data_IF_828952445674
#
_entry.id   IF_828952445674
#
_cell.length_a   1.000
_cell.length_b   1.000
_cell.length_c   1.000
_cell.angle_alpha   90.00
_cell.angle_beta   90.00
_cell.angle_gamma   90.00
#
_symmetry.space_group_name_H-M   'P 1'
#
loop_
_entity.id
_entity.type
_entity.pdbx_description
1 polymer ?
#
# COMPACT_ATOMS: atom_id res chain seq x y z
N UNK A 1 -3.29 10.94 10.70
CA UNK A 1 -1.33 11.14 11.08
C UNK A 1 -0.99 9.86 11.28
N UNK A 2 0.64 10.19 12.09
CA UNK A 2 0.97 8.86 12.13
C UNK A 2 0.77 8.05 12.79
N UNK A 3 0.64 9.20 14.09
CA UNK A 3 0.00 8.60 15.59
C UNK A 3 -1.45 8.54 15.93
N UNK A 4 -2.39 8.57 14.59
CA UNK A 4 -3.70 8.48 14.59
C UNK A 4 -3.67 6.79 14.10
N UNK A 5 -2.79 6.29 13.10
CA UNK A 5 -2.87 5.27 12.38
C UNK A 5 -2.00 4.18 13.41
N UNK A 6 -1.43 4.70 14.62
CA UNK A 6 -0.90 3.63 15.56
C UNK A 6 -1.65 3.47 16.80
N UNK A 7 -2.75 4.48 16.88
CA UNK A 7 -3.54 4.74 17.98
C UNK A 7 -4.97 3.84 18.27
N UNK A 8 -5.22 4.34 16.54
CA UNK A 8 -6.43 2.70 16.05
C UNK A 8 -5.83 1.61 15.72
N UNK A 9 -4.86 1.30 15.94
CA UNK A 9 -4.22 -0.28 15.60
C UNK A 9 -4.81 -0.80 17.04
N UNK A 10 -5.55 -1.62 16.97
CA UNK A 10 -5.85 -2.89 17.87
C UNK A 10 -4.89 -3.88 17.72
N UNK A 11 -4.41 -3.82 18.68
CA UNK A 11 -3.21 -4.67 19.47
C UNK A 11 -4.06 -5.99 20.31
N UNK A 12 -4.13 -7.14 19.81
CA UNK A 12 -4.74 -8.03 20.66
C UNK A 12 -4.16 -9.40 20.82
N UNK A 13 -4.15 -9.49 22.44
CA UNK A 13 -3.29 -10.69 23.05
C UNK A 13 -4.24 -11.78 23.13
N UNK A 14 -3.25 -13.42 23.21
CA UNK A 14 -4.13 -14.34 24.03
C UNK A 14 -4.32 -14.04 25.44
N UNK A 15 -5.38 -14.29 25.58
CA UNK A 15 -5.72 -14.19 27.63
C UNK A 15 -5.65 -12.71 27.57
N UNK A 16 -6.03 -11.41 26.68
CA UNK A 16 -6.65 -10.22 26.94
C UNK A 16 -8.25 -10.60 27.51
N UNK A 17 -8.53 -9.28 28.00
CA UNK A 17 -10.20 -9.21 28.44
C UNK A 17 -10.61 -7.91 27.72
N UNK A 18 -11.71 -8.46 26.81
CA UNK A 18 -12.14 -7.50 25.86
C UNK A 18 -13.39 -7.71 25.53
N UNK A 19 -14.50 -7.14 25.65
CA UNK A 19 -15.90 -7.05 25.63
C UNK A 19 -15.95 -7.09 23.65
N UNK A 20 -17.20 -7.93 23.38
CA UNK A 20 -17.53 -8.01 22.18
C UNK A 20 -18.04 -6.39 21.34
N UNK A 21 -18.63 -5.87 22.10
CA UNK A 21 -19.38 -4.69 21.65
C UNK A 21 -18.49 -3.55 21.65
N UNK A 22 -17.17 -3.57 22.26
CA UNK A 22 -16.07 -2.45 22.23
C UNK A 22 -15.20 -2.86 21.16
N UNK A 23 -15.38 -4.19 20.96
CA UNK A 23 -14.40 -4.26 19.52
C UNK A 23 -15.13 -4.45 18.34
N UNK A 24 -16.05 -4.40 18.97
CA UNK A 24 -17.29 -3.99 17.44
C UNK A 24 -16.99 -2.64 16.56
N UNK A 25 -17.19 -1.93 18.10
CA UNK A 25 -17.48 -0.37 17.71
C UNK A 25 -15.85 -0.08 17.16
N UNK A 26 -14.78 -0.27 17.76
CA UNK A 26 -13.53 -0.26 17.05
C UNK A 26 -13.31 -0.79 15.62
N UNK A 27 -13.36 -1.82 15.09
CA UNK A 27 -14.15 -2.26 13.96
C UNK A 27 -14.45 -1.16 13.20
N UNK A 28 -15.82 -1.10 13.69
CA UNK A 28 -16.42 -0.03 12.46
C UNK A 28 -15.74 1.43 12.78
N UNK A 29 -15.30 1.84 13.55
CA UNK A 29 -14.42 3.12 13.48
C UNK A 29 -13.49 3.17 12.72
N UNK A 30 -12.51 1.73 12.83
CA UNK A 30 -11.37 1.63 11.76
C UNK A 30 -12.12 1.17 10.63
N UNK A 31 -13.18 1.21 9.74
CA UNK A 31 -13.57 0.86 8.53
C UNK A 31 -13.81 -0.42 8.32
N UNK A 32 -13.85 -1.10 9.55
CA UNK A 32 -14.36 -2.61 8.43
C UNK A 32 -15.86 -2.68 8.57
N UNK A 33 -16.06 -3.68 7.76
CA UNK A 33 -17.08 -3.73 7.63
C UNK A 33 -18.12 -5.34 7.67
N UNK A 34 -19.36 -4.97 9.03
CA UNK A 34 -19.92 -6.18 9.14
C UNK A 34 -20.78 -7.36 7.67
N UNK A 35 -20.33 -8.05 8.39
CA UNK A 35 -20.99 -9.15 6.98
C UNK A 35 -20.99 -10.64 7.80
N UNK A 36 -21.97 -11.35 7.12
CA UNK A 36 -22.74 -12.42 7.82
C UNK A 36 -21.08 -13.58 7.57
N UNK A 37 -20.37 -13.74 6.16
CA UNK A 37 -19.55 -14.30 5.98
C UNK A 37 -18.50 -13.34 5.70
N UNK A 38 -17.31 -13.57 5.75
CA UNK A 38 -15.91 -12.74 4.91
C UNK A 38 -15.44 -13.57 4.00
N UNK A 39 -15.68 -12.50 2.97
CA UNK A 39 -14.80 -12.74 1.81
C UNK A 39 -14.25 -12.48 1.42
N UNK A 40 -13.94 -10.72 2.07
CA UNK A 40 -12.70 -9.48 1.89
C UNK A 40 -12.05 -8.95 2.28
N UNK A 41 -10.91 -8.53 2.18
CA UNK A 41 -9.98 -7.56 3.41
C UNK A 41 -11.09 -6.23 3.60
N UNK A 42 -10.92 -6.23 4.96
CA UNK A 42 -11.77 -4.81 5.63
C UNK A 42 -13.03 -5.30 5.89
N UNK A 43 -13.34 -6.54 6.00
CA UNK A 43 -15.01 -7.37 6.74
C UNK A 43 -14.31 -7.87 7.85
N UNK A 44 -15.54 -7.78 8.68
CA UNK A 44 -15.61 -8.79 9.96
C UNK A 44 -16.79 -9.33 10.33
N UNK A 45 -17.19 -10.37 10.56
CA UNK A 45 -18.08 -11.25 11.06
C UNK A 45 -17.93 -11.25 12.21
N UNK A 46 -18.90 -12.23 12.81
CA UNK A 46 -19.32 -11.82 14.53
C UNK A 46 -20.69 -13.23 14.60
N UNK A 47 -19.94 -14.01 14.89
CA UNK A 47 -20.70 -15.36 15.16
C UNK A 47 -20.91 -16.15 16.25
N UNK A 48 -21.65 -15.68 17.44
CA UNK A 48 -21.59 -15.81 18.99
C UNK A 48 -20.31 -15.87 19.70
N UNK A 49 -19.47 -16.69 20.08
CA UNK A 49 -18.06 -16.05 20.29
C UNK A 49 -16.85 -16.27 19.09
N UNK A 50 -17.51 -16.09 18.15
CA UNK A 50 -16.66 -16.20 17.53
C UNK A 50 -16.20 -14.77 16.47
N UNK A 51 -15.04 -13.73 16.65
CA UNK A 51 -14.86 -13.20 15.61
C UNK A 51 -13.95 -13.45 14.89
N UNK A 52 -14.56 -13.35 13.14
CA UNK A 52 -13.93 -13.06 12.24
C UNK A 52 -13.40 -11.98 11.43
N UNK A 53 -12.21 -11.97 11.33
CA UNK A 53 -11.40 -10.26 10.48
C UNK A 53 -10.95 -10.42 9.40
N UNK A 54 -11.03 -10.04 8.06
CA UNK A 54 -10.06 -10.14 7.00
C UNK A 54 -9.01 -9.23 7.02
N UNK A 55 -8.42 -9.53 6.74
CA UNK A 55 -6.96 -8.61 7.50
C UNK A 55 -5.82 -8.30 5.63
N UNK A 56 -6.50 -9.40 4.99
CA UNK A 56 -6.13 -9.40 3.27
C UNK A 56 -6.51 -9.62 1.90
N UNK A 57 -6.43 -9.98 1.24
CA UNK A 57 -7.52 -10.11 0.13
C UNK A 57 -7.28 -12.28 0.11
N UNK A 58 -6.55 -12.79 0.58
CA UNK A 58 -6.19 -14.22 1.25
C UNK A 58 -6.81 -14.83 2.44
N UNK A 59 -6.15 -13.70 3.36
CA UNK A 59 -6.03 -14.21 4.92
C UNK A 59 -6.60 -13.22 5.42
N UNK A 60 -7.00 -14.27 6.71
CA UNK A 60 -7.91 -13.49 8.00
C UNK A 60 -7.75 -13.80 9.00
N UNK A 61 -8.12 -13.47 9.99
CA UNK A 61 -7.82 -13.76 11.78
C UNK A 61 -9.32 -14.30 12.43
N UNK A 62 -9.30 -15.38 12.72
CA UNK A 62 -10.48 -15.83 13.71
C UNK A 62 -10.22 -15.91 15.13
N UNK A 63 -10.98 -15.36 16.12
CA UNK A 63 -10.48 -15.25 17.66
C UNK A 63 -11.97 -15.36 17.98
N UNK A 64 -11.42 -16.37 19.03
CA UNK A 64 -12.42 -17.21 20.03
C UNK A 64 -12.49 -16.70 21.24
N UNK A 65 -13.76 -16.50 21.90
CA UNK A 65 -13.60 -15.88 22.93
C UNK A 65 -14.39 -16.86 24.28
N UNK A 66 -14.28 -17.02 25.38
CA UNK A 66 -14.92 -17.20 26.23
C UNK A 66 -15.25 -16.48 27.17
N UNK A 67 -16.13 -15.96 27.17
CA UNK A 67 -16.74 -14.68 27.16
C UNK A 67 -16.53 -13.73 27.19
N UNK A 68 -15.49 -12.15 27.87
CA UNK A 68 -14.72 -11.27 27.18
C UNK A 68 -13.37 -12.09 27.28
N UNK A 69 -13.07 -13.09 27.66
CA UNK A 69 -11.65 -13.09 27.34
C UNK A 69 -11.11 -13.65 26.32
N UNK A 70 -10.64 -13.75 25.59
CA UNK A 70 -9.84 -14.48 23.87
C UNK A 70 -9.45 -15.66 24.42
N UNK A 71 -10.06 -16.43 24.02
CA UNK A 71 -9.45 -17.68 24.23
C UNK A 71 -8.91 -18.66 23.05
N UNK A 72 -8.75 -18.26 21.99
CA UNK A 72 -8.25 -18.44 21.02
C UNK A 72 -7.40 -17.29 19.83
N UNK A 73 -6.52 -17.45 19.20
CA UNK A 73 -6.41 -16.43 18.05
C UNK A 73 -6.20 -17.45 16.58
N UNK A 74 -6.08 -17.29 15.86
CA UNK A 74 -6.36 -18.19 14.35
C UNK A 74 -5.95 -17.59 13.30
N UNK A 75 -4.80 -17.69 12.21
CA UNK A 75 -5.19 -17.23 10.80
C UNK A 75 -5.93 -18.16 10.52
N UNK A 76 -6.34 -18.06 9.32
CA UNK A 76 -7.66 -18.81 8.32
C UNK A 76 -7.69 -18.28 6.88
N UNK A 77 -7.66 -19.03 6.07
CA UNK A 77 -7.70 -18.82 4.35
C UNK A 77 -9.20 -18.14 4.52
N UNK A 78 -9.59 -17.04 3.66
CA UNK A 78 -10.65 -16.59 3.06
C UNK A 78 -11.50 -17.56 1.84
N UNK A 79 -10.55 -18.05 1.21
CA UNK A 79 -11.26 -19.09 0.54
C UNK A 79 -11.66 -20.31 0.51
N UNK A 80 -11.22 -20.59 1.86
CA UNK A 80 -11.80 -22.20 2.32
C UNK A 80 -12.01 -22.09 3.44
N UNK A 81 -12.18 -20.73 4.31
CA UNK A 81 -12.88 -20.87 5.85
C UNK A 81 -11.86 -21.51 6.86
N UNK A 82 -10.88 -22.36 6.14
CA UNK A 82 -10.31 -23.32 7.42
C UNK A 82 -9.01 -22.43 8.36
N UNK A 83 -9.45 -22.33 9.35
CA UNK A 83 -8.07 -22.10 10.43
C UNK A 83 -6.56 -22.71 10.05
N UNK A 84 -5.71 -22.17 9.78
CA UNK A 84 -4.63 -22.31 9.64
C UNK A 84 -3.20 -22.04 11.41
N UNK A 85 -2.67 -21.35 11.53
CA UNK A 85 -1.75 -21.37 12.06
C UNK A 85 -2.38 -20.59 13.67
N UNK A 86 -1.80 -21.25 14.77
CA UNK A 86 -2.15 -20.41 16.38
C UNK A 86 -1.24 -19.35 16.50
N UNK A 87 -1.87 -17.83 16.49
CA UNK A 87 -1.20 -16.61 17.01
C UNK A 87 -1.11 -16.59 18.62
N UNK A 88 -0.20 -16.18 19.21
CA UNK A 88 -0.18 -15.24 20.75
C UNK A 88 -0.60 -14.02 20.62
N UNK A 89 -0.39 -13.28 19.45
CA UNK A 89 -0.80 -11.87 19.39
C UNK A 89 -1.30 -10.94 17.87
N UNK A 90 -2.21 -10.92 17.42
CA UNK A 90 -2.56 -10.18 16.35
C UNK A 90 -2.57 -8.65 16.37
N UNK A 91 -2.24 -8.13 15.10
CA UNK A 91 -2.18 -6.42 14.87
C UNK A 91 -3.00 -6.54 14.25
N UNK A 92 -4.38 -5.44 14.04
CA UNK A 92 -5.37 -5.25 13.21
C UNK A 92 -5.35 -4.04 13.24
N UNK A 93 -5.03 -3.59 11.44
CA UNK A 93 -4.86 -1.77 11.31
C UNK A 93 -6.07 -1.35 10.79
N UNK A 94 -6.24 -0.48 10.28
CA UNK A 94 -7.90 0.22 10.21
C UNK A 94 -7.72 -0.27 8.84
N UNK A 95 -9.13 -0.73 8.11
CA UNK A 95 -9.90 -0.95 6.77
C UNK A 95 -9.52 0.44 6.07
N UNK A 96 -9.55 1.42 6.18
CA UNK A 96 -9.92 2.63 6.06
C UNK A 96 -8.64 3.74 6.29
N UNK A 97 -8.36 4.56 4.79
CA UNK A 97 -7.38 5.54 4.81
C UNK A 97 -8.56 6.66 6.17
N UNK A 98 -9.23 6.92 5.44
CA UNK A 98 -10.61 7.79 6.21
C UNK A 98 -10.73 7.74 7.69
N UNK A 99 -9.54 8.02 8.95
CA UNK A 99 -9.53 7.40 10.35
C UNK A 99 -10.13 8.59 10.64
N UNK A 100 -10.98 9.31 11.65
CA UNK A 100 -11.49 10.37 12.80
C UNK A 100 -10.14 10.24 13.39
N UNK A 101 -9.34 11.69 13.28
CA UNK A 101 -8.30 12.12 14.51
C UNK A 101 -9.10 13.08 14.89
N UNK A 102 -10.43 13.42 14.95
CA UNK A 102 -11.42 14.58 15.54
C UNK A 102 -12.93 13.48 15.80
N UNK A 103 -13.50 14.60 16.31
CA UNK A 103 -15.19 14.30 16.62
C UNK A 103 -15.61 14.29 15.26
N UNK A 104 -16.70 13.30 14.84
CA UNK A 104 -17.28 13.63 13.24
C UNK A 104 -18.34 14.84 12.85
N UNK A 105 -18.67 15.95 14.18
CA UNK A 105 -18.73 16.94 14.67
C UNK A 105 -17.83 17.99 13.72
N UNK A 106 -16.82 18.30 14.39
CA UNK A 106 -15.82 18.65 13.82
C UNK A 106 -15.04 18.99 12.43
N UNK A 107 -15.35 17.73 12.09
CA UNK A 107 -15.03 16.66 10.21
C UNK A 107 -15.82 17.67 9.26
N UNK A 108 -17.16 17.37 9.87
CA UNK A 108 -18.49 18.32 9.42
C UNK A 108 -18.37 19.41 9.25
N UNK A 109 -18.09 20.36 10.46
CA UNK A 109 -17.88 21.63 10.45
C UNK A 109 -16.39 22.33 9.91
N UNK A 110 -15.69 21.67 9.13
CA UNK A 110 -14.44 21.83 8.48
C UNK A 110 -15.37 21.57 6.47
N UNK A 111 -15.86 20.81 6.43
CA UNK A 111 -16.11 20.44 4.95
C UNK A 111 -17.26 21.63 4.69
N UNK A 112 -17.99 21.45 6.12
CA UNK A 112 -19.36 22.94 5.73
C UNK A 112 -18.42 24.16 5.25
N UNK A 113 -17.14 24.54 5.93
CA UNK A 113 -16.24 25.84 5.01
C UNK A 113 -16.17 25.30 3.96
N UNK A 114 -16.05 24.41 3.18
CA UNK A 114 -15.54 24.10 1.76
C UNK A 114 -16.58 24.57 0.54
N UNK A 115 -16.24 25.38 -0.25
CA UNK A 115 -16.71 25.97 -0.96
C UNK A 115 -18.05 24.71 -1.87
N UNK A 116 -18.94 24.82 -1.30
CA UNK A 116 -19.68 23.51 -2.58
C UNK A 116 -19.52 22.10 -2.47
N UNK A 117 -19.56 22.04 -0.61
CA UNK A 117 -19.63 20.56 -0.48
C UNK A 117 -21.21 20.50 -0.40
N UNK A 118 -20.99 18.47 -0.16
CA UNK A 118 -22.37 18.28 -0.64
C UNK A 118 -23.11 17.81 0.94
N UNK A 119 -24.29 18.42 1.28
CA UNK A 119 -25.67 18.19 2.19
C UNK A 119 -25.43 16.23 2.87
N UNK A 120 -25.73 15.29 1.77
CA UNK A 120 -25.97 14.49 1.29
C UNK A 120 -24.36 13.64 1.67
N UNK A 121 -23.16 14.52 1.08
CA UNK A 121 -22.24 13.53 2.13
C UNK A 121 -21.75 13.60 3.16
N UNK A 122 -22.71 15.03 3.71
CA UNK A 122 -22.33 15.04 5.47
C UNK A 122 -23.52 13.85 6.33
N UNK A 123 -24.58 13.94 5.99
CA UNK A 123 -25.38 12.51 6.20
C UNK A 123 -23.93 11.50 5.89
N UNK A 124 -23.95 10.93 5.06
CA UNK A 124 -23.17 9.97 4.78
C UNK A 124 -21.95 10.09 5.85
N UNK A 125 -21.31 10.37 6.09
CA UNK A 125 -20.18 10.95 7.24
C UNK A 125 -20.64 10.94 8.48
N UNK A 126 -21.90 11.53 8.60
CA UNK A 126 -22.35 11.57 10.39
C UNK A 126 -23.26 10.00 10.61
N UNK A 127 -23.45 9.31 9.47
CA UNK A 127 -23.94 8.23 9.66
C UNK A 127 -22.55 6.89 9.54
N UNK A 128 -21.35 7.10 9.63
CA UNK A 128 -20.22 6.17 9.79
C UNK A 128 -19.84 5.82 8.47
N UNK A 129 -20.34 6.16 7.15
CA UNK A 129 -20.56 5.40 6.39
C UNK A 129 -19.40 5.92 5.33
N UNK A 130 -17.90 5.28 5.04
CA UNK A 130 -17.03 6.13 4.53
C UNK A 130 -16.67 5.14 3.61
N UNK A 131 -17.43 5.61 2.23
CA UNK A 131 -17.20 5.26 0.95
C UNK A 131 -16.65 5.74 -0.21
N UNK A 132 -15.92 5.34 -1.11
CA UNK A 132 -15.21 5.73 -1.78
C UNK A 132 -15.28 7.82 -2.88
N UNK A 133 -16.47 7.98 -2.34
CA UNK A 133 -17.42 9.17 -2.41
C UNK A 133 -17.11 10.26 -1.81
N UNK A 134 -16.73 10.14 0.26
CA UNK A 134 -16.38 11.03 0.72
C UNK A 134 -14.87 11.15 0.46
N UNK A 135 -13.75 10.21 -0.53
CA UNK A 135 -12.63 10.52 -0.40
C UNK A 135 -11.79 11.82 -0.86
N UNK A 136 -12.77 12.61 -1.24
CA UNK A 136 -12.73 13.85 -1.96
C UNK A 136 -12.59 14.62 -0.31
N UNK A 137 -12.85 14.20 0.38
CA UNK A 137 -12.92 15.30 1.86
C UNK A 137 -11.47 14.47 2.81
N UNK A 138 -10.65 13.75 2.13
CA UNK A 138 -9.63 13.55 2.65
C UNK A 138 -8.74 14.39 3.98
N UNK A 139 -8.63 15.54 3.81
CA UNK A 139 -7.73 16.63 4.12
C UNK A 139 -8.14 16.80 5.45
N UNK A 140 -9.65 16.92 5.27
CA UNK A 140 -10.53 17.55 6.52
C UNK A 140 -10.60 16.15 7.39
N UNK A 141 -10.55 15.46 7.46
CA UNK A 141 -10.49 14.29 8.42
C UNK A 141 -9.30 14.60 9.46
N UNK A 142 -8.03 14.83 9.04
CA UNK A 142 -6.65 15.54 9.48
C UNK A 142 -6.20 16.75 9.99
N UNK A 143 -5.80 17.27 11.15
CA UNK A 143 -5.21 18.23 10.91
C UNK A 143 -3.56 18.26 10.68
N UNK A 144 -3.26 17.51 10.55
CA UNK A 144 -1.48 17.12 10.62
C UNK A 144 -1.64 16.13 9.50
N UNK A 145 -1.18 16.10 8.02
CA UNK A 145 -0.71 15.46 6.76
C UNK A 145 0.50 14.88 7.35
N UNK A 146 0.91 13.77 6.76
CA UNK A 146 2.29 13.24 6.61
C UNK A 146 2.86 12.20 5.62
N UNK A 147 3.59 12.36 4.72
CA UNK A 147 3.86 11.20 3.82
C UNK A 147 4.66 9.99 4.44
N UNK A 148 4.49 9.13 3.05
CA UNK A 148 5.43 7.29 3.02
C UNK A 148 6.75 7.98 4.35
N UNK A 149 7.17 8.65 3.43
CA UNK A 149 8.79 9.26 3.60
C UNK A 149 8.76 8.95 5.48
N UNK A 150 7.53 9.49 6.26
CA UNK A 150 7.47 10.04 7.51
C UNK A 150 7.35 9.13 8.51
N UNK A 151 7.06 7.81 8.05
CA UNK A 151 7.12 6.38 8.81
C UNK A 151 8.26 5.40 8.45
N UNK A 152 9.34 6.29 7.81
CA UNK A 152 10.22 5.31 7.53
C UNK A 152 11.23 6.27 8.36
N UNK A 153 12.05 5.99 9.41
CA UNK A 153 13.11 6.73 9.95
C UNK A 153 14.74 6.17 9.33
N UNK A 154 15.45 6.78 9.83
CA UNK A 154 16.92 6.74 9.20
C UNK A 154 17.18 6.03 8.00
N UNK A 155 16.27 6.31 6.63
CA UNK A 155 16.79 5.38 5.50
C UNK A 155 17.69 6.55 4.79
N UNK A 156 17.96 5.81 3.78
CA UNK A 156 18.64 6.56 2.20
C UNK A 156 17.53 6.58 1.21
N UNK A 157 17.62 7.52 0.39
CA UNK A 157 16.62 7.70 -0.48
C UNK A 157 17.38 7.10 -1.45
N UNK A 158 17.01 6.63 -2.30
CA UNK A 158 17.71 6.65 -4.13
C UNK A 158 16.99 6.87 -5.02
N UNK A 159 16.96 8.19 -5.73
CA UNK A 159 16.20 8.49 -7.24
C UNK A 159 16.58 8.10 -8.54
N UNK A 160 16.06 6.84 -9.01
CA UNK A 160 16.61 6.29 -10.11
C UNK A 160 15.99 7.17 -11.17
N UNK A 161 16.80 8.40 -11.60
CA UNK A 161 16.30 9.25 -12.91
C UNK A 161 15.40 10.46 -12.36
N UNK A 162 16.05 11.61 -11.33
CA UNK A 162 15.29 12.15 -11.07
C UNK A 162 14.53 13.34 -11.87
N UNK A 163 15.08 13.82 -12.92
CA UNK A 163 14.43 14.44 -14.09
C UNK A 163 13.40 14.01 -14.44
N UNK A 164 12.95 12.51 -14.55
CA UNK A 164 12.13 11.84 -15.15
C UNK A 164 10.71 12.43 -14.39
N UNK A 165 11.26 11.59 -12.66
CA UNK A 165 10.67 11.73 -11.84
C UNK A 165 10.02 13.12 -11.49
N UNK A 166 10.50 14.61 -11.70
CA UNK A 166 10.31 15.38 -11.33
C UNK A 166 9.51 15.80 -13.22
N UNK A 167 9.36 15.55 -14.33
CA UNK A 167 8.68 15.54 -15.16
C UNK A 167 7.44 15.01 -15.01
N UNK A 168 7.49 13.70 -14.51
CA UNK A 168 6.04 13.07 -14.16
C UNK A 168 5.45 13.95 -13.53
N UNK A 169 6.14 14.55 -12.02
CA UNK A 169 5.44 15.23 -11.30
C UNK A 169 4.53 16.75 -12.01
N UNK A 170 5.23 17.28 -12.99
CA UNK A 170 4.53 18.47 -13.35
C UNK A 170 3.88 17.42 -14.59
N UNK A 171 3.74 16.45 -15.39
CA UNK A 171 2.57 16.06 -15.62
C UNK A 171 1.22 16.19 -15.27
N UNK A 172 1.55 15.10 -14.04
CA UNK A 172 0.23 14.96 -13.39
C UNK A 172 -0.11 16.77 -12.93
N UNK A 173 0.73 17.38 -12.31
CA UNK A 173 -0.11 18.44 -12.04
C UNK A 173 -0.67 19.04 -13.07
N UNK A 174 -0.29 19.50 -14.20
CA UNK A 174 -0.91 19.44 -15.65
C UNK A 174 -2.41 18.91 -15.91
N UNK A 175 -2.53 17.81 -15.80
CA UNK A 175 -3.54 16.92 -15.96
C UNK A 175 -4.42 16.95 -14.73
N UNK A 176 -3.76 17.53 -13.95
CA UNK A 176 -5.01 17.86 -12.21
C UNK A 176 -5.52 19.21 -12.54
N UNK A 177 -4.79 19.98 -12.98
CA UNK A 177 -5.15 21.65 -13.64
C UNK A 177 -6.70 21.26 -14.31
N UNK A 178 -6.05 20.32 -15.24
CA UNK A 178 -7.15 20.56 -16.50
C UNK A 178 -8.61 19.65 -15.74
N UNK A 179 -8.32 19.00 -14.80
CA UNK A 179 -9.29 18.17 -13.92
C UNK A 179 -10.20 19.28 -13.14
N UNK A 180 -9.61 20.10 -12.48
CA UNK A 180 -9.78 21.38 -11.55
C UNK A 180 -11.18 22.39 -12.63
N UNK A 181 -10.76 22.38 -13.95
CA UNK A 181 -11.35 23.32 -14.29
C UNK A 181 -12.27 22.77 -14.94
N UNK A 182 -12.72 21.61 -15.34
CA UNK A 182 -13.70 20.54 -15.71
C UNK A 182 -14.51 20.41 -14.71
N UNK A 183 -13.71 20.11 -13.19
CA UNK A 183 -14.96 20.27 -12.45
C UNK A 183 -15.29 22.00 -11.97
N UNK A 184 -14.90 22.83 -12.14
CA UNK A 184 -15.62 24.42 -12.25
C UNK A 184 -17.05 24.68 -13.38
N UNK A 185 -15.96 24.10 -14.32
CA UNK A 185 -16.66 24.46 -15.68
C UNK A 185 -18.12 23.62 -15.56
N UNK A 186 -17.98 22.23 -14.70
CA UNK A 186 -19.74 21.62 -14.73
C UNK A 186 -20.43 21.95 -12.90
N UNK A 187 -19.94 22.87 -12.59
CA UNK A 187 -20.72 23.25 -11.32
C UNK A 187 -20.26 22.70 -10.30
N UNK A 188 -19.61 21.38 -10.41
CA UNK A 188 -18.76 20.61 -9.33
C UNK A 188 -18.06 20.81 -8.25
N UNK A 189 -18.30 20.53 -7.00
CA UNK A 189 -17.07 20.59 -6.14
C UNK A 189 -15.53 20.29 -6.48
N UNK A 190 -14.66 20.96 -6.29
CA UNK A 190 -13.71 20.67 -6.52
C UNK A 190 -12.86 20.15 -5.16
N UNK A 191 -12.09 18.85 -4.99
CA UNK A 191 -11.74 18.33 -3.77
C UNK A 191 -10.74 19.54 -3.25
N UNK A 192 -10.13 19.85 -2.10
CA UNK A 192 -9.33 20.06 -1.62
C UNK A 192 -7.75 19.04 -1.82
N UNK A 193 -7.57 17.80 -1.51
CA UNK A 193 -6.29 17.43 -2.48
C UNK A 193 -5.81 17.22 -3.27
N UNK A 194 -6.96 17.90 -4.62
CA UNK A 194 -6.37 18.36 -5.88
C UNK A 194 -5.92 19.63 -6.40
N UNK A 195 -6.46 20.70 -5.11
CA UNK A 195 -5.59 21.81 -4.99
C UNK A 195 -4.61 22.31 -3.98
N UNK A 196 -3.90 20.79 -3.21
CA UNK A 196 -3.03 21.22 -2.93
C UNK A 196 -1.99 20.07 -3.40
N UNK A 197 -2.44 19.19 -4.98
CA UNK A 197 -1.36 18.69 -5.41
C UNK A 197 -0.46 19.41 -6.32
N UNK A 198 -1.13 20.77 -7.13
CA UNK A 198 -0.59 22.15 -7.48
C UNK A 198 0.57 22.25 -6.49
N UNK A 199 0.49 22.87 -5.60
CA UNK A 199 1.53 23.08 -4.62
C UNK A 199 2.70 22.08 -4.05
N UNK A 200 2.49 20.86 -4.77
CA UNK A 200 3.67 20.11 -4.55
C UNK A 200 5.01 20.23 -5.10
N UNK A 201 6.24 20.42 -4.54
CA UNK A 201 7.67 20.97 -5.29
C UNK A 201 8.24 19.33 -4.84
N UNK A 202 8.59 18.69 -5.58
CA UNK A 202 9.70 17.94 -5.69
C UNK A 202 11.07 18.04 -5.28
N UNK A 203 11.53 17.98 -3.67
CA UNK A 203 12.76 18.56 -3.28
C UNK A 203 13.04 17.74 -2.14
N UNK A 204 13.65 16.53 -2.75
CA UNK A 204 14.11 15.59 -1.81
C UNK A 204 15.88 15.76 -1.47
N UNK A 205 16.18 16.79 -0.35
CA UNK A 205 17.20 17.57 -0.29
C UNK A 205 18.39 16.50 -0.05
N UNK A 206 18.64 15.35 0.61
CA UNK A 206 19.08 13.96 0.89
C UNK A 206 18.72 12.96 0.24
N UNK A 207 19.54 12.85 -0.55
CA UNK A 207 19.36 11.53 -1.97
C UNK A 207 20.50 11.56 -2.38
N UNK A 208 20.73 9.96 -2.92
CA UNK A 208 21.61 9.20 -3.60
C UNK A 208 20.69 8.97 -5.33
N UNK A 209 21.16 10.47 -6.30
CA UNK A 209 20.72 10.25 -7.64
C UNK A 209 21.32 9.02 -8.76
N UNK A 210 20.27 8.39 -9.02
CA UNK A 210 20.90 7.20 -9.97
C UNK A 210 20.54 8.06 -11.44
N UNK A 211 21.23 8.19 -12.29
CA UNK A 211 20.94 8.18 -13.87
C UNK A 211 21.56 7.43 -14.64
N UNK A 212 20.94 7.40 -15.83
CA UNK A 212 21.58 6.03 -17.15
C UNK A 212 22.47 7.10 -17.57
N UNK A 213 22.73 8.04 -17.91
CA UNK A 213 23.59 8.99 -18.50
C UNK A 213 24.63 9.92 -17.92
N UNK A 214 25.66 9.61 -18.62
CA UNK A 214 27.45 9.88 -18.10
C UNK A 214 27.66 11.53 -17.84
N UNK A 215 26.92 12.21 -16.42
CA UNK A 215 27.01 13.07 -16.37
C UNK A 215 27.50 13.49 -14.97
N UNK A 216 27.99 12.67 -14.54
CA UNK A 216 28.05 12.81 -13.08
C UNK A 216 29.71 11.91 -12.42
N UNK A 217 30.24 12.27 -11.60
CA UNK A 217 31.38 12.62 -10.98
C UNK A 217 31.89 10.90 -10.32
N UNK A 218 30.63 9.83 -10.39
CA UNK A 218 31.09 8.71 -9.63
C UNK A 218 30.17 7.49 -10.73
N UNK A 219 31.38 7.41 -11.93
CA UNK A 219 30.51 6.73 -12.72
C UNK A 219 30.92 5.18 -12.10
N UNK A 220 30.15 3.94 -12.53
CA UNK A 220 30.36 2.37 -11.88
C UNK A 220 30.93 2.09 -12.92
N UNK A 221 31.02 2.60 -14.27
CA UNK A 221 31.98 2.16 -15.57
C UNK A 221 30.72 1.03 -15.62
N UNK A 222 29.56 1.36 -15.88
CA UNK A 222 27.99 0.50 -16.27
C UNK A 222 28.01 0.53 -17.57
N UNK A 223 27.95 -0.34 -18.28
CA UNK A 223 27.66 -0.39 -19.97
C UNK A 223 26.06 -0.70 -20.36
N UNK A 224 25.54 -0.11 -20.80
CA UNK A 224 24.40 -0.80 -21.26
C UNK A 224 24.33 -2.40 -22.35
N UNK A 225 23.68 -3.37 -21.94
CA UNK A 225 23.62 -4.27 -22.89
C UNK A 225 22.47 -4.59 -23.61
N UNK A 226 23.01 -4.18 -24.98
CA UNK A 226 22.30 -4.45 -26.09
C UNK A 226 21.20 -5.70 -25.99
N UNK A 227 19.66 -5.39 -25.32
CA UNK A 227 19.39 -6.84 -25.53
C UNK A 227 19.25 -7.59 -26.94
N UNK A 228 19.24 -8.51 -26.94
CA UNK A 228 19.34 -9.34 -28.15
C UNK A 228 18.26 -9.63 -27.94
N UNK A 229 17.40 -9.02 -28.99
CA UNK A 229 15.46 -9.60 -29.31
C UNK A 229 15.55 -10.51 -30.01
N UNK A 230 15.71 -12.04 -29.41
CA UNK A 230 14.92 -13.06 -29.79
C UNK A 230 15.61 -14.52 -30.42
N UNK A 231 16.70 -14.40 -30.15
CA UNK A 231 17.51 -15.84 -30.31
C UNK A 231 17.89 -16.12 -28.59
N UNK A 232 17.47 -17.08 -28.61
CA UNK A 232 18.54 -18.00 -27.34
C UNK A 232 19.96 -18.32 -27.34
N UNK A 233 20.37 -18.51 -28.75
CA UNK A 233 21.53 -18.92 -29.03
C UNK A 233 22.32 -17.73 -29.00
N UNK A 234 22.18 -16.48 -29.61
CA UNK A 234 22.68 -15.25 -29.52
C UNK A 234 22.91 -15.53 -27.71
N UNK A 235 22.11 -15.11 -26.59
CA UNK A 235 22.35 -14.75 -25.39
C UNK A 235 22.77 -15.95 -24.44
N UNK A 236 23.22 -17.11 -25.06
CA UNK A 236 24.10 -18.23 -24.75
C UNK A 236 25.65 -17.96 -25.18
N UNK A 237 25.75 -17.69 -26.24
CA UNK A 237 27.29 -17.10 -26.77
C UNK A 237 27.39 -16.11 -26.00
N UNK A 238 26.81 -15.17 -25.66
CA UNK A 238 27.08 -13.77 -24.59
C UNK A 238 27.73 -13.81 -23.56
N UNK A 239 26.89 -14.89 -23.32
CA UNK A 239 27.14 -15.65 -21.51
C UNK A 239 28.04 -16.18 -21.50
N UNK A 240 28.54 -17.31 -22.39
CA UNK A 240 29.59 -18.26 -22.95
C UNK A 240 30.79 -17.19 -22.58
N UNK A 241 31.04 -15.96 -23.35
CA UNK A 241 31.73 -15.06 -23.57
C UNK A 241 32.32 -14.35 -22.43
N UNK A 242 31.31 -13.99 -21.84
CA UNK A 242 31.31 -13.31 -20.22
C UNK A 242 32.17 -14.23 -19.21
N UNK A 243 31.83 -15.28 -19.23
CA UNK A 243 32.28 -16.40 -18.55
C UNK A 243 34.18 -16.91 -19.06
N UNK A 244 33.84 -16.84 -20.06
CA UNK A 244 35.55 -17.12 -20.61
C UNK A 244 36.19 -15.94 -20.28
N UNK A 245 35.81 -15.02 -19.87
CA UNK A 245 36.28 -13.68 -19.77
C UNK A 245 36.43 -12.91 -18.11
N UNK A 246 36.35 -14.37 -17.42
CA UNK A 246 36.17 -14.41 -16.07
C UNK A 246 34.88 -13.59 -15.29
N UNK A 247 34.27 -13.27 -15.96
CA UNK A 247 32.82 -12.41 -15.39
C UNK A 247 31.52 -12.91 -14.50
N UNK A 248 31.45 -12.49 -13.85
CA UNK A 248 29.80 -13.50 -13.14
C UNK A 248 28.61 -12.76 -13.81
N UNK A 249 28.05 -14.02 -14.35
CA UNK A 249 26.93 -13.21 -14.96
C UNK A 249 26.04 -13.66 -13.92
N UNK A 250 24.74 -12.82 -14.09
CA UNK A 250 23.25 -12.79 -13.40
C UNK A 250 22.39 -12.23 -14.16
N UNK A 251 21.29 -13.34 -13.93
CA UNK A 251 20.44 -13.26 -15.03
C UNK A 251 18.66 -12.92 -13.94
N UNK A 252 18.30 -11.96 -13.89
CA UNK A 252 16.80 -11.62 -13.22
C UNK A 252 16.22 -12.52 -14.06
N UNK A 253 15.50 -13.12 -13.86
CA UNK A 253 14.38 -14.01 -14.51
C UNK A 253 12.77 -13.50 -13.72
N UNK A 254 12.71 -12.68 -12.65
CA UNK A 254 11.63 -12.51 -11.99
C UNK A 254 10.44 -13.16 -11.32
N UNK A 255 10.71 -14.29 -12.02
CA UNK A 255 9.69 -15.54 -11.02
C UNK A 255 10.42 -16.66 -11.24
N UNK A 256 9.12 -17.86 -10.78
CA UNK A 256 10.46 -19.26 -10.42
C UNK A 256 9.61 -20.17 -11.90
N UNK A 257 8.86 -19.58 -12.52
CA UNK A 257 8.32 -20.08 -14.03
C UNK A 257 9.26 -19.65 -15.07
N UNK A 258 9.28 -18.51 -15.32
CA UNK A 258 10.44 -18.17 -16.15
C UNK A 258 11.77 -18.18 -15.87
N UNK A 259 12.27 -18.31 -14.35
CA UNK A 259 13.35 -19.00 -14.00
C UNK A 259 13.75 -20.16 -14.68
N UNK A 260 12.39 -21.48 -14.62
CA UNK A 260 12.69 -22.71 -15.36
C UNK A 260 12.56 -22.55 -16.43
N UNK A 261 12.05 -21.47 -17.22
CA UNK A 261 11.61 -21.46 -18.50
C UNK A 261 13.26 -21.06 -19.57
N UNK A 262 14.13 -19.95 -18.56
CA UNK A 262 15.30 -19.52 -18.85
C UNK A 262 16.42 -20.62 -18.49
N UNK A 263 16.31 -21.57 -17.66
CA UNK A 263 17.70 -22.78 -17.76
C UNK A 263 17.17 -24.01 -18.68
N UNK A 264 16.03 -23.57 -18.84
CA UNK A 264 15.84 -24.78 -20.02
C UNK A 264 16.31 -24.86 -21.01
N UNK A 265 15.72 -23.03 -22.14
CA UNK A 265 16.64 -22.77 -23.01
C UNK A 265 18.43 -22.15 -22.82
N UNK A 266 18.42 -22.13 -21.77
CA UNK A 266 20.17 -22.39 -21.10
C UNK A 266 20.97 -23.66 -20.88
N UNK A 267 20.28 -24.75 -21.04
CA UNK A 267 20.40 -26.21 -21.01
C UNK A 267 22.11 -26.64 -21.35
N UNK A 268 23.10 -25.44 -22.15
CA UNK A 268 24.35 -26.41 -22.49
C UNK A 268 24.87 -25.61 -21.68
N UNK A 269 24.55 -24.25 -21.48
CA UNK A 269 25.91 -23.47 -20.47
C UNK A 269 26.25 -24.10 -19.64
N UNK A 270 27.12 -24.55 -18.74
CA UNK A 270 27.88 -24.90 -17.62
C UNK A 270 27.91 -24.28 -16.84
N UNK A 271 27.53 -24.03 -15.90
CA UNK A 271 27.82 -23.54 -14.79
C UNK A 271 26.42 -22.24 -14.14
N UNK A 272 25.98 -22.74 -14.32
CA UNK A 272 24.17 -21.91 -14.08
C UNK A 272 23.13 -22.51 -12.57
N UNK A 273 23.91 -21.68 -11.15
CA UNK A 273 23.64 -21.94 -9.73
C UNK A 273 22.33 -21.12 -9.88
N UNK A 274 20.95 -21.66 -9.73
CA UNK A 274 19.59 -21.04 -9.30
C UNK A 274 19.83 -20.44 -7.59
N UNK A 275 19.66 -19.30 -7.80
CA UNK A 275 20.45 -18.69 -6.48
C UNK A 275 18.75 -18.07 -5.84
N UNK A 276 18.36 -18.85 -5.26
CA UNK A 276 16.54 -18.67 -4.62
C UNK A 276 16.79 -17.74 -3.34
N UNK A 277 17.43 -17.06 -2.88
CA UNK A 277 17.73 -15.55 -2.01
C UNK A 277 17.86 -14.23 -2.28
N UNK A 278 16.67 -14.01 -2.96
CA UNK A 278 16.41 -12.92 -3.56
C UNK A 278 14.58 -12.29 -3.18
#
# INVERSE_FOLDING_TARGET
AKDTLYNTTLKLKLTDTISHEELKKSLVQMGYKRVDLIENKGEFSIRGDILDIGLSDNEGVRIEFWGDDIDSIRKFKLSSQRSTDMLKTVEIYPATEMILEDSIQNVCARIEKLDNYSFEDIEIIQNGDYTTRIDKYFNEFYTNQVSFLDYIPNFTIFLDEPEKIKQRVEAIQKENENLIKALIEKEKPVPEALSNLNNYTFDIKESVNLFEQDTLKNDFNTKEINLVKGDVKDLEERINEYVQNNKKVVILAGDKDNTTKVLRALNNASEIEPNNNL
#
